data_IF_713707765656
#
_entry.id   IF_713707765656
#
_cell.length_a   1.000
_cell.length_b   1.000
_cell.length_c   1.000
_cell.angle_alpha   90.00
_cell.angle_beta   90.00
_cell.angle_gamma   90.00
#
_symmetry.space_group_name_H-M   'P 1'
#
loop_
_entity.id
_entity.type
_entity.pdbx_description
1 polymer ?
#
# COMPACT_ATOMS: atom_id res chain seq x y z
N UNK A 1 3.41 -6.41 -3.14
CA UNK A 1 2.72 -5.00 -3.21
C UNK A 1 1.81 -5.01 -3.75
N UNK A 2 1.24 -5.00 -5.08
CA UNK A 2 0.25 -4.92 -6.00
C UNK A 2 -0.98 -5.46 -5.28
N UNK A 3 -0.94 -7.08 -4.91
CA UNK A 3 -1.89 -7.53 -4.74
C UNK A 3 -2.58 -6.72 -3.61
N UNK A 4 -2.32 -6.31 -2.31
CA UNK A 4 -2.84 -5.16 -1.08
C UNK A 4 -3.69 -3.84 -1.71
N UNK A 5 -2.76 -3.32 -2.87
CA UNK A 5 -2.87 -2.07 -3.11
C UNK A 5 -4.13 -2.14 -3.80
N UNK A 6 -4.05 -2.71 -5.04
CA UNK A 6 -5.30 -3.74 -5.97
C UNK A 6 -6.63 -3.82 -5.04
N UNK A 7 -6.71 -4.89 -4.36
CA UNK A 7 -7.73 -5.44 -3.29
C UNK A 7 -8.83 -4.03 -2.67
N UNK A 8 -7.12 -3.40 -1.75
CA UNK A 8 -7.71 -2.52 -1.26
C UNK A 8 -8.57 -1.03 -1.44
N UNK A 9 -7.62 -0.68 -2.69
CA UNK A 9 -8.25 0.70 -3.54
C UNK A 9 -9.54 -0.07 -4.24
N UNK A 10 -9.64 -0.98 -5.11
CA UNK A 10 -10.88 -1.35 -5.37
C UNK A 10 -12.28 -1.55 -4.24
N UNK A 11 -11.80 -1.87 -3.32
CA UNK A 11 -12.77 -2.04 -2.28
C UNK A 11 -13.09 -0.66 -2.15
N UNK A 12 -11.95 0.17 -1.95
CA UNK A 12 -12.32 1.94 -1.64
C UNK A 12 -13.06 2.36 -2.33
N UNK A 13 -12.55 1.66 -3.90
CA UNK A 13 -13.50 2.31 -4.93
C UNK A 13 -14.83 2.15 -5.13
N UNK A 14 -15.60 0.97 -4.85
CA UNK A 14 -16.69 0.16 -4.81
C UNK A 14 -17.77 0.88 -3.31
N UNK A 15 -17.02 1.02 -2.52
CA UNK A 15 -17.17 1.70 -1.39
C UNK A 15 -18.16 3.58 -1.33
N UNK A 16 -16.76 4.25 -2.52
CA UNK A 16 -17.06 5.37 -3.05
C UNK A 16 -18.15 5.39 -3.87
N UNK A 17 -18.23 4.53 -5.04
CA UNK A 17 -19.58 4.38 -5.51
C UNK A 17 -20.38 4.03 -5.02
N UNK A 18 -21.20 3.15 -4.57
CA UNK A 18 -22.41 2.75 -3.82
C UNK A 18 -22.46 4.13 -2.87
N UNK A 19 -21.62 4.75 -2.01
CA UNK A 19 -22.06 5.96 -1.12
C UNK A 19 -22.54 7.42 -2.27
N UNK A 20 -21.76 6.99 -3.59
CA UNK A 20 -22.14 7.87 -5.02
C UNK A 20 -23.70 7.44 -4.83
N UNK A 21 -24.42 6.61 -5.06
CA UNK A 21 -25.70 6.02 -5.87
C UNK A 21 -26.54 6.16 -4.09
N UNK A 22 -26.30 6.38 -2.82
CA UNK A 22 -26.94 6.60 -1.99
C UNK A 22 -27.22 8.43 -1.46
N UNK A 23 -26.62 9.14 -1.95
CA UNK A 23 -26.31 10.76 -2.34
C UNK A 23 -24.97 10.93 -1.28
N UNK A 24 -24.36 9.90 -0.87
CA UNK A 24 -23.05 9.94 -0.35
C UNK A 24 -22.00 10.44 -0.97
N UNK A 25 -21.27 11.31 -0.19
CA UNK A 25 -19.65 12.01 -0.87
C UNK A 25 -18.26 11.43 -0.34
N UNK A 26 -17.64 10.21 -0.16
CA UNK A 26 -16.87 9.76 0.02
C UNK A 26 -15.27 10.58 0.00
N UNK A 27 -14.73 10.89 0.17
CA UNK A 27 -13.20 11.13 0.13
C UNK A 27 -12.19 9.77 -0.15
N UNK A 28 -11.55 9.74 -1.72
CA UNK A 28 -10.23 8.79 -2.23
C UNK A 28 -9.73 8.38 -1.27
N UNK A 29 -9.45 6.77 -1.33
CA UNK A 29 -8.39 6.46 -0.32
C UNK A 29 -7.27 6.45 -0.43
N UNK A 30 -6.68 6.68 -2.02
CA UNK A 30 -5.35 5.96 -2.21
C UNK A 30 -5.29 7.29 -3.65
N UNK A 31 -4.28 7.60 -3.71
CA UNK A 31 -3.64 8.48 -4.51
C UNK A 31 -2.98 7.86 -5.45
N UNK A 32 -2.68 7.33 -6.18
CA UNK A 32 -0.90 6.60 -7.15
C UNK A 32 -0.56 6.26 -5.62
N UNK A 33 -0.30 5.55 -4.80
CA UNK A 33 0.51 5.80 -3.80
C UNK A 33 2.15 4.83 -4.06
N UNK A 34 2.34 4.48 -5.22
CA UNK A 34 3.43 3.63 -5.60
C UNK A 34 4.42 4.31 -6.67
N UNK A 35 3.50 5.59 -7.28
CA UNK A 35 4.39 7.02 -7.47
C UNK A 35 4.49 8.07 -6.65
N UNK A 36 4.91 7.50 -5.28
CA UNK A 36 4.84 8.32 -4.43
C UNK A 36 6.56 8.72 -4.35
N UNK A 37 6.88 9.93 -4.05
CA UNK A 37 8.18 10.54 -4.25
C UNK A 37 9.19 10.69 -2.47
N UNK A 38 8.58 10.16 -1.91
CA UNK A 38 9.32 9.88 -0.67
C UNK A 38 7.84 9.31 0.34
N UNK A 39 8.50 8.99 1.31
CA UNK A 39 7.81 8.16 2.55
C UNK A 39 6.71 9.16 2.99
N UNK A 40 6.48 10.58 3.46
CA UNK A 40 5.98 11.47 3.65
C UNK A 40 4.78 11.40 2.50
N UNK A 41 5.15 11.60 1.15
CA UNK A 41 4.63 11.22 0.13
C UNK A 41 3.53 10.06 0.28
N UNK A 42 4.04 8.78 0.32
CA UNK A 42 3.37 7.56 0.19
C UNK A 42 2.12 7.63 1.36
N UNK A 43 2.41 8.30 2.70
CA UNK A 43 1.37 8.54 3.84
C UNK A 43 0.18 9.10 3.35
N UNK A 44 0.35 10.65 2.42
CA UNK A 44 -0.56 11.18 1.38
C UNK A 44 -1.13 10.74 0.99
N UNK A 45 -0.92 9.80 0.27
CA UNK A 45 -1.61 9.06 -0.97
C UNK A 45 -1.77 7.56 -0.47
N UNK A 46 -1.23 6.48 0.21
CA UNK A 46 -1.72 5.85 1.14
C UNK A 46 -2.89 6.00 2.11
N UNK A 47 -4.26 4.95 2.19
CA UNK A 47 -4.83 4.91 3.19
C UNK A 47 -5.31 6.25 3.65
N UNK A 48 -6.13 7.27 3.02
CA UNK A 48 -5.91 8.50 3.20
C UNK A 48 -6.87 8.50 4.27
N UNK A 49 -7.82 7.79 4.22
CA UNK A 49 -9.02 7.95 5.74
C UNK A 49 -8.30 7.75 7.00
N UNK A 50 -7.80 6.81 7.10
CA UNK A 50 -7.24 6.04 8.21
C UNK A 50 -5.63 7.14 8.27
N UNK A 51 -4.54 7.38 7.29
CA UNK A 51 -3.71 8.51 7.62
C UNK A 51 -4.19 9.77 8.06
N UNK A 52 -5.23 10.54 7.41
CA UNK A 52 -6.13 11.58 8.38
C UNK A 52 -6.47 11.05 9.61
N UNK A 53 -7.44 10.16 10.08
CA UNK A 53 -7.41 9.64 11.44
C UNK A 53 -6.63 9.67 12.41
N UNK A 54 -5.34 8.94 11.54
CA UNK A 54 -3.87 8.86 12.53
C UNK A 54 -3.89 10.32 13.15
N UNK A 55 -3.96 11.42 12.48
CA UNK A 55 -3.24 12.68 12.32
C UNK A 55 -4.20 13.42 12.86
N UNK A 56 -5.44 13.68 12.82
CA UNK A 56 -6.36 14.56 13.34
C UNK A 56 -6.52 13.37 15.15
N UNK A 57 -7.02 12.84 15.29
CA UNK A 57 -7.12 12.06 16.26
C UNK A 57 -6.02 11.13 17.49
N UNK A 58 -5.20 11.09 16.75
CA UNK A 58 -3.40 10.57 17.84
C UNK A 58 -2.53 11.79 17.85
N UNK A 59 -2.22 11.74 16.88
CA UNK A 59 -0.78 12.55 16.08
C UNK A 59 -1.22 14.05 16.95
N UNK A 60 -2.10 15.07 16.55
CA UNK A 60 -2.60 16.28 16.85
C UNK A 60 -2.54 16.71 18.42
N UNK A 61 -3.58 15.34 18.98
CA UNK A 61 -3.98 14.98 20.15
C UNK A 61 -2.55 14.98 21.32
N UNK A 62 -1.77 14.25 20.53
CA UNK A 62 -0.54 13.63 21.45
C UNK A 62 0.78 15.51 21.49
N UNK A 63 0.31 16.49 20.60
CA UNK A 63 1.03 17.99 20.78
C UNK A 63 1.57 17.85 19.53
N UNK A 64 1.31 16.96 18.33
CA UNK A 64 1.87 17.12 17.03
C UNK A 64 3.17 17.77 16.95
N UNK A 65 3.39 18.82 16.42
CA UNK A 65 4.60 19.20 15.93
C UNK A 65 4.81 20.39 17.25
N UNK A 66 3.82 20.14 18.22
CA UNK A 66 4.43 21.42 19.21
C UNK A 66 5.35 20.74 20.41
N UNK A 67 6.10 21.79 20.86
CA UNK A 67 6.83 21.51 21.37
C UNK A 67 8.57 21.16 21.59
N UNK A 68 9.06 20.77 21.85
CA UNK A 68 10.50 19.90 21.30
C UNK A 68 10.67 18.89 20.36
N UNK A 69 11.46 19.52 19.69
CA UNK A 69 11.95 18.33 18.35
C UNK A 69 11.92 16.58 18.89
N UNK A 70 12.71 16.65 19.73
CA UNK A 70 12.40 14.85 20.42
C UNK A 70 10.98 14.23 20.77
N UNK A 71 10.18 15.89 21.35
CA UNK A 71 8.45 14.93 21.58
C UNK A 71 8.07 14.95 20.24
N UNK A 72 8.32 16.06 19.12
CA UNK A 72 7.54 15.60 17.90
C UNK A 72 8.14 14.45 17.30
N UNK A 73 9.29 13.81 16.96
CA UNK A 73 9.62 12.66 16.86
C UNK A 73 8.94 11.52 17.37
N UNK A 74 8.99 11.43 19.35
CA UNK A 74 8.44 10.76 19.50
C UNK A 74 6.81 10.65 19.19
N UNK A 75 6.37 11.38 19.22
CA UNK A 75 4.64 11.53 18.88
C UNK A 75 4.50 10.59 17.68
N UNK A 76 5.21 11.23 16.46
CA UNK A 76 5.41 10.35 15.54
C UNK A 76 5.11 9.01 15.59
N UNK A 77 6.58 8.33 15.98
CA UNK A 77 6.69 7.10 16.15
C UNK A 77 5.69 6.17 17.22
N UNK A 78 4.99 6.93 17.94
CA UNK A 78 3.73 6.40 18.80
C UNK A 78 2.83 6.72 17.73
N UNK A 79 2.31 7.16 17.16
CA UNK A 79 1.64 7.07 16.17
C UNK A 79 1.33 6.22 15.59
N UNK A 80 2.52 6.00 14.66
CA UNK A 80 3.03 4.94 13.89
C UNK A 80 3.14 3.64 14.29
N UNK A 81 2.69 3.58 15.75
CA UNK A 81 3.06 2.13 16.43
C UNK A 81 2.07 1.66 16.57
N UNK A 82 0.98 2.69 17.39
CA UNK A 82 -0.49 2.49 17.68
C UNK A 82 -0.76 2.24 16.39
N UNK A 83 -0.94 2.92 14.87
CA UNK A 83 -1.52 2.82 13.94
C UNK A 83 -1.08 0.80 13.36
N UNK A 84 -0.11 0.61 13.67
CA UNK A 84 0.42 -0.68 13.67
C UNK A 84 -0.47 -1.66 14.06
N UNK A 85 -0.56 -1.29 15.92
CA UNK A 85 -1.72 -2.25 16.45
C UNK A 85 -2.59 -1.98 16.00
N UNK A 86 -3.56 -0.90 15.60
CA UNK A 86 -4.48 -1.06 14.88
C UNK A 86 -4.91 -2.25 13.74
N UNK A 87 -4.10 -2.44 13.51
CA UNK A 87 -4.23 -3.69 12.42
C UNK A 87 -4.09 -5.40 12.45
N UNK A 88 -3.43 -5.27 13.99
CA UNK A 88 -3.49 -6.30 14.22
C UNK A 88 -2.20 -6.71 15.76
N UNK A 89 -3.10 -7.72 16.72
CA UNK A 89 -1.55 -7.74 17.95
C UNK A 89 -0.48 -8.78 17.44
N UNK A 90 0.01 -8.26 16.75
CA UNK A 90 1.16 -9.00 16.69
C UNK A 90 2.67 -8.10 16.44
N UNK A 91 3.75 -8.79 16.69
CA UNK A 91 4.83 -7.96 16.73
C UNK A 91 5.52 -7.51 15.21
N UNK A 92 4.99 -8.62 14.30
CA UNK A 92 5.16 -8.32 12.82
C UNK A 92 4.49 -6.69 12.48
N UNK A 93 3.11 -6.12 13.06
CA UNK A 93 2.63 -4.79 12.94
C UNK A 93 3.48 -3.97 13.86
N UNK A 94 3.79 -4.30 15.11
CA UNK A 94 4.78 -3.30 16.03
C UNK A 94 5.81 -2.77 15.12
N UNK A 95 7.09 -4.10 14.94
CA UNK A 95 7.99 -3.71 13.71
C UNK A 95 7.40 -2.55 12.24
N UNK A 96 5.92 -3.10 11.52
CA UNK A 96 5.70 -2.22 10.17
C UNK A 96 5.54 -1.10 11.22
N UNK A 97 5.02 -0.65 11.99
CA UNK A 97 4.33 0.42 12.64
C UNK A 97 5.96 2.03 13.01
N UNK A 98 6.59 0.66 13.60
CA UNK A 98 8.30 1.50 13.91
C UNK A 98 8.40 1.55 12.90
N UNK A 99 8.56 0.73 11.63
CA UNK A 99 9.91 1.33 10.63
C UNK A 99 8.99 2.17 10.15
N UNK A 100 7.85 2.65 9.85
CA UNK A 100 7.12 3.77 9.25
C UNK A 100 7.22 5.02 10.13
N UNK A 101 7.09 5.06 11.35
CA UNK A 101 7.35 5.72 12.40
C UNK A 101 8.98 6.56 11.91
N UNK A 102 9.80 5.15 12.08
CA UNK A 102 11.09 6.04 12.02
C UNK A 102 11.61 6.58 10.80
N UNK A 103 10.91 5.80 9.56
CA UNK A 103 11.62 6.51 8.36
C UNK A 103 10.93 7.91 7.97
N UNK A 104 9.57 8.53 8.83
CA UNK A 104 8.92 9.63 8.64
C UNK A 104 9.66 10.43 9.61
N UNK A 105 10.03 10.28 11.17
CA UNK A 105 10.95 10.44 11.84
C UNK A 105 12.77 11.11 10.79
N UNK A 106 13.03 10.21 10.38
CA UNK A 106 14.05 9.92 9.80
C UNK A 106 14.19 11.38 8.58
N UNK A 107 13.39 11.06 7.38
CA UNK A 107 12.80 11.96 6.51
C UNK A 107 12.80 13.43 6.94
N UNK A 108 11.86 13.47 7.99
CA UNK A 108 11.69 15.02 9.09
C UNK A 108 13.18 15.32 8.95
N UNK A 109 13.79 15.00 9.60
CA UNK A 109 15.01 15.18 10.51
C UNK A 109 16.43 15.68 9.51
N UNK A 110 16.30 15.56 7.74
CA UNK A 110 17.06 15.61 6.71
C UNK A 110 16.32 16.89 5.83
N UNK A 111 15.20 17.36 6.88
CA UNK A 111 14.71 18.90 6.41
C UNK A 111 14.24 18.51 4.57
N UNK A 112 14.46 20.04 3.72
CA UNK A 112 14.10 20.32 2.34
C UNK A 112 15.34 19.57 1.33
N UNK A 113 16.48 19.70 2.10
CA UNK A 113 17.71 19.47 1.28
C UNK A 113 18.17 18.12 1.58
N UNK A 114 17.16 17.04 2.30
CA UNK A 114 17.23 16.06 2.50
C UNK A 114 17.65 14.39 1.45
N UNK A 115 17.51 13.30 1.81
CA UNK A 115 17.82 12.03 1.05
C UNK A 115 17.37 12.34 -0.32
N UNK A 116 16.19 12.40 -0.43
CA UNK A 116 15.73 12.94 -1.74
C UNK A 116 15.97 13.63 -2.86
N UNK A 117 16.25 14.44 -2.37
CA UNK A 117 17.10 16.28 -3.08
C UNK A 117 17.38 15.99 -3.78
N UNK A 118 18.49 15.59 -4.18
CA UNK A 118 19.78 15.46 -5.70
C UNK A 118 18.95 14.24 -6.26
N UNK A 119 17.99 13.54 -6.15
CA UNK A 119 17.65 11.77 -6.67
C UNK A 119 16.74 12.86 -7.61
N UNK A 120 17.21 12.01 -9.11
CA UNK A 120 15.82 12.62 -9.61
C UNK A 120 14.97 11.67 -10.10
N UNK A 121 13.18 12.16 -10.41
CA UNK A 121 12.06 11.74 -9.69
C UNK A 121 12.06 10.31 -9.54
N UNK A 122 12.31 9.68 -10.87
CA UNK A 122 11.90 8.02 -11.10
C UNK A 122 12.91 7.12 -10.25
N UNK A 123 14.00 7.91 -10.05
CA UNK A 123 14.86 7.15 -8.16
C UNK A 123 14.18 7.60 -7.41
N UNK A 124 13.83 8.21 -7.16
CA UNK A 124 12.92 9.14 -5.60
C UNK A 124 11.58 7.80 -5.86
N UNK A 125 10.79 7.80 -6.57
CA UNK A 125 9.59 6.93 -6.59
C UNK A 125 10.28 5.39 -6.32
N UNK A 126 11.32 5.11 -7.27
CA UNK A 126 11.65 3.59 -7.11
C UNK A 126 12.42 2.87 -5.74
N UNK A 127 13.03 4.16 -4.79
CA UNK A 127 13.27 3.85 -3.50
C UNK A 127 12.79 3.34 -2.47
N UNK A 128 11.55 4.62 -2.72
CA UNK A 128 10.36 4.83 -1.90
C UNK A 128 9.84 3.94 -2.14
N UNK A 129 9.42 3.04 -3.32
CA UNK A 129 9.00 1.49 -3.36
C UNK A 129 9.48 0.64 -3.05
N UNK A 130 10.51 0.43 -3.61
CA UNK A 130 11.22 -0.53 -2.43
C UNK A 130 11.17 -0.47 -0.75
N UNK A 131 11.59 0.58 -0.34
CA UNK A 131 11.64 0.92 1.05
C UNK A 131 9.98 0.57 1.49
N UNK A 132 9.30 0.83 0.87
CA UNK A 132 7.52 0.45 1.42
C UNK A 132 7.33 -0.89 0.84
N UNK A 133 7.92 -1.79 0.05
CA UNK A 133 7.61 -3.49 0.14
C UNK A 133 8.59 -3.75 1.22
N UNK A 134 9.72 -3.22 1.24
CA UNK A 134 10.66 -4.25 2.66
C UNK A 134 9.44 -4.14 3.64
N UNK A 135 8.85 -2.78 3.71
CA UNK A 135 7.78 -2.84 4.82
C UNK A 135 6.83 -3.61 5.05
N UNK A 136 6.00 -4.04 3.96
CA UNK A 136 4.88 -5.01 3.25
C UNK A 136 5.24 -6.55 3.94
N UNK A 137 6.38 -6.54 4.08
CA UNK A 137 6.95 -7.99 4.19
C UNK A 137 6.62 -8.32 5.77
N UNK A 138 6.39 -7.18 6.70
CA UNK A 138 6.15 -7.50 8.05
C UNK A 138 4.81 -7.13 8.00
N UNK A 139 3.99 -6.74 6.89
CA UNK A 139 2.76 -6.72 7.04
C UNK A 139 2.12 -8.25 6.40
N UNK A 140 2.55 -8.18 5.81
CA UNK A 140 2.38 -9.89 4.92
C UNK A 140 2.65 -11.05 5.67
N UNK A 141 3.95 -11.14 6.55
CA UNK A 141 4.12 -12.50 6.97
C UNK A 141 3.31 -12.92 8.12
N UNK A 142 2.77 -14.01 8.50
CA UNK A 142 1.91 -14.37 9.38
C UNK A 142 3.00 -14.48 10.65
N UNK A 143 4.30 -14.30 10.44
CA UNK A 143 4.98 -14.51 12.11
C UNK A 143 6.46 -13.72 12.08
N UNK A 144 7.06 -13.19 12.74
CA UNK A 144 8.69 -12.97 12.55
C UNK A 144 9.72 -13.83 12.06
N UNK A 145 9.55 -15.33 12.28
CA UNK A 145 10.53 -16.19 11.51
C UNK A 145 10.51 -15.90 9.71
N UNK A 146 8.55 -16.01 9.61
CA UNK A 146 8.66 -15.80 8.14
C UNK A 146 8.88 -14.98 7.40
N UNK A 147 8.78 -13.39 8.48
CA UNK A 147 9.17 -12.42 7.71
C UNK A 147 10.64 -12.30 7.66
N UNK A 148 11.71 -12.89 8.38
CA UNK A 148 12.93 -12.92 8.24
C UNK A 148 13.47 -13.70 7.00
N UNK A 149 12.84 -14.90 6.74
CA UNK A 149 12.84 -15.67 5.60
C UNK A 149 12.33 -15.22 3.89
N UNK A 150 11.30 -14.09 4.26
CA UNK A 150 11.14 -13.61 2.92
C UNK A 150 12.20 -12.61 3.01
N UNK A 151 12.50 -11.54 3.56
CA UNK A 151 13.67 -10.67 3.48
C UNK A 151 14.92 -11.35 3.11
N UNK A 152 15.39 -12.38 3.44
CA UNK A 152 16.50 -12.82 3.22
C UNK A 152 16.21 -14.35 1.83
N UNK A 153 15.13 -13.98 1.19
CA UNK A 153 15.07 -14.63 -0.03
C UNK A 153 14.85 -13.25 -0.70
N UNK A 154 14.54 -12.50 -0.32
CA UNK A 154 14.26 -11.18 -1.36
C UNK A 154 15.76 -10.49 -1.87
N UNK A 155 16.63 -10.87 -0.86
CA UNK A 155 18.35 -10.67 -1.37
C UNK A 155 19.04 -11.80 -1.86
N UNK A 156 18.28 -12.88 -2.30
CA UNK A 156 19.05 -14.25 -2.08
C UNK A 156 19.35 -15.04 -1.68
N UNK A 157 19.51 -14.73 -0.16
CA UNK A 157 20.71 -15.32 1.07
C UNK A 157 19.05 -16.67 1.62
N UNK A 158 18.26 -16.93 1.03
CA UNK A 158 17.36 -17.72 1.48
C UNK A 158 17.38 -19.15 0.94
N UNK A 159 17.13 -20.01 1.91
CA UNK A 159 17.39 -21.68 1.72
C UNK A 159 16.25 -21.84 0.55
N UNK A 160 17.06 -22.60 -0.12
CA UNK A 160 16.30 -23.58 -1.50
C UNK A 160 15.22 -24.47 -0.81
N UNK A 161 13.83 -24.29 -0.50
CA UNK A 161 12.86 -25.07 0.02
C UNK A 161 12.48 -26.42 -0.58
N UNK A 162 12.26 -27.30 -0.53
CA UNK A 162 11.42 -28.37 -0.75
C UNK A 162 10.53 -27.93 -1.81
N UNK A 163 10.21 -28.09 -3.08
CA UNK A 163 9.41 -27.93 -3.91
C UNK A 163 9.66 -26.06 -4.61
N UNK A 164 10.88 -25.64 -4.29
CA UNK A 164 10.93 -24.22 -4.74
C UNK A 164 11.14 -24.00 -6.11
N UNK A 165 11.40 -25.63 -6.54
CA UNK A 165 11.60 -25.86 -8.54
C UNK A 165 10.16 -25.58 -9.04
N UNK A 166 9.24 -26.65 -8.59
CA UNK A 166 7.78 -26.38 -9.11
C UNK A 166 7.18 -24.95 -8.65
N UNK A 167 7.50 -24.52 -7.27
CA UNK A 167 6.77 -22.93 -7.26
C UNK A 167 7.04 -22.32 -8.11
N UNK A 168 8.57 -21.77 -8.72
CA UNK A 168 9.44 -21.07 -9.92
C UNK A 168 8.66 -21.52 -11.17
N UNK A 169 8.57 -22.89 -11.11
CA UNK A 169 8.28 -22.72 -12.26
C UNK A 169 6.62 -22.84 -13.13
N UNK A 170 5.56 -22.76 -11.88
CA UNK A 170 4.37 -22.00 -11.87
C UNK A 170 4.88 -20.47 -12.13
N UNK A 171 5.45 -19.78 -10.73
CA UNK A 171 5.43 -18.51 -11.11
C UNK A 171 5.89 -17.63 -12.79
N UNK A 172 6.76 -18.79 -13.00
CA UNK A 172 7.49 -17.72 -14.30
C UNK A 172 6.71 -19.00 -15.58
N UNK A 173 5.33 -19.01 -15.24
CA UNK A 173 4.43 -19.45 -16.63
C UNK A 173 3.84 -17.84 -16.81
N UNK A 174 4.34 -18.07 -18.21
CA UNK A 174 3.49 -16.60 -18.93
C UNK A 174 2.60 -15.73 -18.34
N UNK A 175 1.32 -16.39 -18.39
CA UNK A 175 -0.01 -16.13 -17.86
C UNK A 175 0.78 -15.09 -16.25
N UNK A 176 1.37 -15.71 -15.57
CA UNK A 176 1.92 -14.83 -13.93
C UNK A 176 2.65 -13.68 -14.46
N UNK A 177 3.22 -13.52 -14.95
CA UNK A 177 4.56 -12.69 -15.59
C UNK A 177 3.43 -11.97 -16.15
N UNK A 178 2.98 -12.14 -17.41
CA UNK A 178 2.14 -10.93 -17.93
C UNK A 178 0.74 -10.53 -17.14
N UNK A 179 0.64 -10.95 -16.01
CA UNK A 179 -0.31 -10.07 -15.00
C UNK A 179 0.30 -9.10 -13.92
N UNK A 180 1.37 -9.91 -13.58
CA UNK A 180 2.31 -8.86 -12.77
C UNK A 180 2.91 -7.57 -13.73
N UNK A 181 3.14 -7.76 -15.14
CA UNK A 181 3.69 -7.18 -15.89
C UNK A 181 2.29 -5.70 -16.15
N UNK A 182 1.27 -6.41 -16.43
CA UNK A 182 -0.01 -5.33 -16.34
C UNK A 182 -0.33 -5.10 -15.51
N UNK A 183 -0.20 -5.65 -13.82
CA UNK A 183 -0.16 -5.05 -12.71
C UNK A 183 0.39 -3.58 -12.48
N UNK A 184 1.93 -3.70 -13.03
CA UNK A 184 2.83 -2.91 -12.87
C UNK A 184 2.68 -1.68 -14.18
N UNK A 185 2.58 -1.90 -14.94
CA UNK A 185 1.47 -0.80 -16.13
C UNK A 185 0.36 -0.49 -15.54
N UNK A 186 -0.48 -0.81 -14.84
CA UNK A 186 -1.46 0.27 -14.23
C UNK A 186 -1.40 0.81 -12.89
N UNK A 187 -0.30 0.32 -12.43
CA UNK A 187 0.51 1.41 -11.53
C UNK A 187 1.08 2.30 -11.68
N UNK A 188 1.69 2.38 -12.06
CA UNK A 188 2.49 3.62 -12.95
C UNK A 188 2.44 4.08 -13.89
N UNK A 189 1.93 3.63 -15.26
CA UNK A 189 1.54 4.13 -16.25
C UNK A 189 -0.41 4.21 -16.27
N UNK A 190 -1.20 4.05 -15.41
CA UNK A 190 -2.46 3.97 -15.50
C UNK A 190 -2.93 5.68 -14.71
N UNK A 191 -4.09 5.92 -15.30
CA UNK A 191 -4.59 7.21 -14.41
C UNK A 191 -5.30 6.52 -13.32
N UNK A 192 -5.38 7.14 -11.93
CA UNK A 192 -6.01 6.86 -11.04
C UNK A 192 -7.75 6.66 -11.22
N UNK A 193 -8.30 5.65 -10.85
CA UNK A 193 -9.69 5.51 -11.69
C UNK A 193 -10.46 7.10 -10.49
N UNK A 194 -10.41 6.93 -9.82
CA UNK A 194 -11.16 8.58 -9.39
C UNK A 194 -10.98 9.57 -10.55
N UNK A 195 -9.95 9.88 -10.98
CA UNK A 195 -9.54 10.99 -11.72
C UNK A 195 -9.98 10.98 -13.15
N UNK A 196 -9.97 9.50 -13.61
CA UNK A 196 -10.54 9.23 -14.68
C UNK A 196 -12.26 9.30 -14.76
N UNK A 197 -12.99 8.52 -13.94
CA UNK A 197 -14.18 8.26 -13.71
C UNK A 197 -14.77 9.67 -13.78
N UNK A 198 -14.38 11.25 -13.17
CA UNK A 198 -14.91 12.40 -12.89
C UNK A 198 -16.12 12.84 -13.74
N UNK A 199 -15.56 12.15 -15.50
CA UNK A 199 -16.51 12.91 -16.62
C UNK A 199 -17.09 11.44 -17.32
N UNK A 200 -17.64 11.08 -17.06
CA UNK A 200 -17.99 9.83 -17.73
C UNK A 200 -18.69 9.90 -19.04
N UNK A 201 -18.22 9.59 -19.92
CA UNK A 201 -18.04 9.85 -21.68
C UNK A 201 -18.81 8.08 -21.61
N UNK A 202 -19.42 7.98 -22.84
CA UNK A 202 -20.45 7.19 -23.51
C UNK A 202 -19.16 5.50 -23.37
N UNK A 203 -17.45 5.72 -23.93
CA UNK A 203 -16.91 5.10 -24.52
C UNK A 203 -16.41 4.53 -23.23
N UNK A 204 -16.15 5.31 -22.12
CA UNK A 204 -15.77 5.02 -20.50
C UNK A 204 -16.59 4.04 -20.39
N UNK A 205 -18.08 4.18 -19.80
CA UNK A 205 -19.04 3.53 -19.61
C UNK A 205 -18.73 2.51 -20.06
N UNK A 206 -18.81 2.35 -21.15
CA UNK A 206 -18.69 0.88 -21.61
C UNK A 206 -17.67 -0.03 -21.52
N UNK A 207 -16.41 0.44 -21.63
CA UNK A 207 -15.40 -0.18 -20.85
C UNK A 207 -15.52 -0.16 -19.53
N UNK A 208 -16.39 0.50 -18.62
CA UNK A 208 -16.48 0.14 -17.12
C UNK A 208 -17.52 -1.16 -17.18
N UNK A 209 -18.69 -1.25 -18.17
CA UNK A 209 -19.63 -2.34 -18.16
C UNK A 209 -18.91 -3.47 -18.37
N UNK A 210 -18.07 -3.73 -19.26
CA UNK A 210 -17.31 -4.46 -20.14
C UNK A 210 -16.38 -5.27 -18.48
N UNK A 211 -15.09 -4.60 -18.52
CA UNK A 211 -14.67 -4.78 -17.11
C UNK A 211 -15.80 -5.42 -15.91
N UNK A 212 -16.41 -4.72 -15.81
CA UNK A 212 -17.83 -5.39 -14.85
C UNK A 212 -18.30 -6.77 -15.05
N UNK A 213 -18.32 -6.71 -16.47
CA UNK A 213 -18.96 -7.97 -16.37
C UNK A 213 -17.81 -9.20 -16.74
N UNK A 214 -16.83 -8.98 -17.13
CA UNK A 214 -15.16 -9.65 -17.01
C UNK A 214 -15.62 -10.05 -15.52
N UNK A 215 -15.42 -9.13 -14.56
CA UNK A 215 -15.11 -8.94 -13.01
C UNK A 215 -16.04 -10.14 -12.41
N UNK A 216 -17.53 -10.13 -13.04
CA UNK A 216 -18.77 -10.93 -12.83
C UNK A 216 -18.44 -12.62 -13.10
N UNK A 217 -18.27 -12.44 -14.71
CA UNK A 217 -17.82 -13.83 -14.92
C UNK A 217 -16.94 -14.56 -14.72
N UNK A 218 -15.31 -13.95 -13.92
CA UNK A 218 -14.69 -14.50 -13.33
C UNK A 218 -15.12 -14.76 -11.52
N UNK A 219 -15.56 -13.81 -11.33
CA UNK A 219 -16.18 -14.41 -9.94
C UNK A 219 -16.79 -15.77 -10.31
N UNK A 220 -18.13 -15.61 -10.57
CA UNK A 220 -18.90 -16.96 -11.11
C UNK A 220 -18.05 -18.35 -11.21
N UNK A 221 -17.04 -18.15 -11.32
CA UNK A 221 -15.62 -19.34 -12.25
C UNK A 221 -15.30 -19.36 -11.09
N UNK A 222 -14.80 -18.70 -9.98
CA UNK A 222 -13.72 -18.88 -8.77
C UNK A 222 -14.68 -19.72 -7.55
N UNK A 223 -13.96 -21.14 -7.46
CA UNK A 223 -14.34 -21.98 -6.42
C UNK A 223 -14.20 -21.06 -4.70
N UNK A 224 -13.21 -20.11 -4.85
CA UNK A 224 -12.50 -19.72 -3.76
C UNK A 224 -12.07 -18.06 -3.72
N UNK A 225 -12.45 -17.28 -3.27
CA UNK A 225 -12.22 -15.98 -2.74
C UNK A 225 -11.77 -15.30 -1.27
N UNK A 226 -10.31 -15.75 -0.80
CA UNK A 226 -10.13 -15.05 -0.11
C UNK A 226 -10.01 -13.38 0.11
N UNK A 227 -10.66 -12.94 0.80
CA UNK A 227 -10.99 -11.56 1.41
C UNK A 227 -9.41 -11.45 2.51
N UNK A 228 -8.56 -10.50 1.73
CA UNK A 228 -8.47 -10.14 2.87
C UNK A 228 -7.75 -9.59 4.57
N UNK A 229 -9.23 -9.13 4.82
CA UNK A 229 -9.51 -9.02 6.11
C UNK A 229 -9.70 -10.19 7.13
N UNK A 230 -10.14 -11.54 6.11
CA UNK A 230 -10.29 -12.72 7.07
C UNK A 230 -9.14 -13.56 7.24
N UNK A 231 -8.15 -13.31 7.05
CA UNK A 231 -6.77 -14.33 6.73
C UNK A 231 -5.86 -14.35 8.26
N UNK A 232 -6.44 -13.54 9.21
CA UNK A 232 -6.09 -13.49 10.15
C UNK A 232 -6.32 -14.28 11.47
#
# INVERSE_FOLDING_TARGET
SFQIYFDFSGYSDMAIGLGLMLGFVFAKNFDSPYRAESITDFWRRWHISLSTWLREYLYIPLGGNRGTLPRTYANLIITMLLGGLWHGASWNFVIWGGMHGGMLAFERSQGREGFYHNLPRSLRIAVTFVIVLLAWVFFRAADLPRAGAYLASMFGLGHAQHGAALLSGIIYQPYYLLSIAAAAAVVWLGRQTWDWTQQLTIPKASVCCALGWVALVVLATQDYNPFIYFIF
#
